data_IF_088676814203
#
_entry.id   IF_088676814203
#
_cell.length_a   1.000
_cell.length_b   1.000
_cell.length_c   1.000
_cell.angle_alpha   90.00
_cell.angle_beta   90.00
_cell.angle_gamma   90.00
#
_symmetry.space_group_name_H-M   'P 1'
#
loop_
_entity.id
_entity.type
_entity.pdbx_description
1 polymer ?
#
# COMPACT_ATOMS: atom_id res chain seq x y z
N UNK A 1 -8.90 -7.41 30.17
CA UNK A 1 -8.39 -8.29 30.72
C UNK A 1 -10.32 -9.14 30.46
N UNK A 2 -10.49 -10.51 30.25
CA UNK A 2 -11.04 -11.22 30.54
C UNK A 2 -11.36 -12.67 31.29
N UNK A 3 -12.37 -12.49 31.98
CA UNK A 3 -12.77 -13.59 33.28
C UNK A 3 -13.28 -14.98 32.84
N UNK A 4 -12.11 -15.83 32.54
CA UNK A 4 -12.63 -17.57 32.11
C UNK A 4 -12.50 -18.29 33.30
N UNK A 5 -14.03 -19.49 32.96
CA UNK A 5 -14.21 -20.17 34.04
C UNK A 5 -12.95 -21.30 33.17
N UNK A 6 -11.90 -21.84 33.85
CA UNK A 6 -11.17 -23.04 33.49
C UNK A 6 -11.47 -24.27 34.19
N UNK A 7 -12.29 -25.35 33.54
CA UNK A 7 -12.58 -26.57 33.83
C UNK A 7 -11.28 -27.78 33.66
N UNK A 8 -10.37 -28.02 34.76
CA UNK A 8 -9.79 -29.18 34.50
C UNK A 8 -10.12 -30.33 34.83
N UNK A 9 -9.08 -31.41 34.61
CA UNK A 9 -9.62 -32.74 35.03
C UNK A 9 -10.04 -32.92 36.26
N UNK A 10 -9.61 -32.58 37.26
CA UNK A 10 -9.53 -33.19 39.01
C UNK A 10 -9.72 -31.38 39.45
N UNK A 11 -9.92 -30.45 38.72
CA UNK A 11 -10.19 -28.94 39.32
C UNK A 11 -10.85 -27.77 38.48
N UNK A 12 -11.33 -26.89 39.27
CA UNK A 12 -11.94 -25.66 38.46
C UNK A 12 -11.17 -24.08 38.81
N UNK A 13 -10.99 -23.68 37.81
CA UNK A 13 -10.48 -21.86 38.83
C UNK A 13 -10.85 -20.97 37.55
N UNK A 14 -11.06 -20.05 37.96
CA UNK A 14 -11.61 -18.79 37.43
C UNK A 14 -10.12 -17.35 37.96
N UNK A 15 -9.70 -17.46 36.07
CA UNK A 15 -8.92 -16.53 36.04
C UNK A 15 -9.11 -15.17 35.28
N UNK A 16 -8.64 -14.02 35.44
CA UNK A 16 -8.70 -13.14 35.17
C UNK A 16 -7.32 -12.84 33.58
N UNK A 17 -7.67 -13.09 32.47
CA UNK A 17 -6.14 -13.23 31.62
C UNK A 17 -6.40 -11.66 30.45
N UNK A 18 -5.23 -11.16 30.41
CA UNK A 18 -5.19 -10.33 29.17
C UNK A 18 -5.65 -11.00 27.77
N UNK A 19 -6.35 -9.94 27.74
CA UNK A 19 -7.13 -10.02 25.98
C UNK A 19 -6.12 -10.11 24.72
N UNK A 20 -4.77 -10.25 24.99
CA UNK A 20 -3.97 -10.00 24.03
C UNK A 20 -2.65 -10.84 24.06
N UNK A 21 -2.36 -11.38 24.65
CA UNK A 21 -1.91 -12.29 25.55
C UNK A 21 -2.12 -13.93 24.71
N UNK A 22 -0.86 -14.75 23.78
CA UNK A 22 -1.40 -16.09 23.50
C UNK A 22 -1.98 -16.83 24.25
N UNK A 23 -2.86 -17.97 23.94
CA UNK A 23 -3.59 -19.00 25.06
C UNK A 23 -1.89 -19.62 25.06
N UNK A 24 -0.63 -19.94 24.06
CA UNK A 24 0.08 -20.60 24.20
C UNK A 24 1.14 -20.18 25.37
N UNK A 25 1.31 -18.45 25.89
CA UNK A 25 1.77 -18.21 26.36
C UNK A 25 1.05 -18.70 28.14
N UNK A 26 -0.10 -18.53 28.21
CA UNK A 26 -0.84 -18.93 29.21
C UNK A 26 -1.23 -20.09 29.48
N UNK A 27 -0.79 -21.21 29.35
CA UNK A 27 -1.14 -22.83 29.27
C UNK A 27 -0.42 -22.38 30.49
N UNK A 28 0.79 -22.60 30.52
CA UNK A 28 1.22 -22.68 31.97
C UNK A 28 1.12 -22.28 33.03
N UNK A 29 1.05 -21.02 33.05
CA UNK A 29 0.15 -20.21 34.10
C UNK A 29 -1.18 -20.83 34.59
N UNK A 30 -1.95 -21.49 33.43
CA UNK A 30 -3.48 -22.13 33.88
C UNK A 30 -3.01 -23.20 34.71
N UNK A 31 -2.28 -24.16 34.03
CA UNK A 31 -1.89 -25.58 34.55
C UNK A 31 -1.19 -25.53 35.61
N UNK A 32 -0.67 -24.27 35.87
CA UNK A 32 0.29 -24.08 37.51
C UNK A 32 -1.29 -23.74 38.56
N UNK A 33 -2.06 -23.39 38.22
CA UNK A 33 -3.30 -22.90 38.78
C UNK A 33 -4.48 -23.91 38.93
N UNK A 34 -4.21 -24.89 38.17
CA UNK A 34 -5.13 -25.45 37.89
C UNK A 34 -4.95 -27.46 39.18
N UNK A 35 -3.57 -27.55 38.54
CA UNK A 35 -2.97 -28.81 39.47
C UNK A 35 -1.62 -28.54 38.87
N UNK A 36 -0.44 -28.60 39.55
CA UNK A 36 1.16 -28.44 39.03
C UNK A 36 1.44 -29.76 38.35
N UNK A 37 0.68 -30.93 38.86
CA UNK A 37 1.01 -32.54 38.35
C UNK A 37 0.93 -32.33 37.02
N UNK A 38 -0.47 -31.41 36.27
CA UNK A 38 -1.12 -31.25 34.95
C UNK A 38 0.06 -30.87 34.04
N UNK A 39 1.16 -29.94 34.20
CA UNK A 39 2.09 -30.13 33.29
C UNK A 39 3.28 -31.02 32.72
N UNK A 40 3.35 -32.17 34.08
CA UNK A 40 4.11 -33.39 33.52
C UNK A 40 2.97 -34.52 33.24
N UNK A 41 2.13 -34.39 33.24
CA UNK A 41 0.96 -35.25 32.52
C UNK A 41 0.80 -35.03 31.30
N UNK A 42 1.15 -33.62 30.81
CA UNK A 42 0.97 -33.22 29.05
C UNK A 42 1.54 -34.05 28.94
N UNK A 43 2.91 -34.60 28.94
CA UNK A 43 3.84 -35.43 28.56
C UNK A 43 3.51 -36.28 27.71
N UNK A 44 2.61 -36.71 28.03
CA UNK A 44 2.27 -38.89 27.72
C UNK A 44 0.94 -38.49 26.69
N UNK A 45 0.77 -37.30 26.52
CA UNK A 45 -0.55 -37.12 25.39
C UNK A 45 -0.37 -35.55 24.38
N UNK A 46 0.69 -35.66 24.16
CA UNK A 46 1.16 -34.20 22.84
C UNK A 46 0.65 -33.10 23.33
N UNK A 47 0.30 -32.66 24.98
CA UNK A 47 0.31 -31.15 25.44
C UNK A 47 -1.37 -31.81 25.61
N UNK A 48 -1.91 -30.34 26.15
CA UNK A 48 -3.05 -29.72 26.57
C UNK A 48 -3.60 -28.75 25.69
N UNK A 49 -4.77 -28.92 25.31
CA UNK A 49 -5.98 -27.72 24.44
C UNK A 49 -7.11 -27.29 25.32
N UNK A 50 -7.14 -25.77 25.01
CA UNK A 50 -8.52 -25.24 25.80
C UNK A 50 -9.78 -25.32 24.66
N UNK A 51 -10.82 -25.78 24.99
CA UNK A 51 -11.81 -25.88 24.61
C UNK A 51 -13.16 -25.22 25.01
N UNK A 52 -13.98 -24.95 24.61
CA UNK A 52 -15.52 -24.78 24.40
C UNK A 52 -16.06 -26.06 24.66
N UNK A 53 -17.45 -26.21 25.01
CA UNK A 53 -18.11 -27.07 25.31
C UNK A 53 -19.09 -27.15 23.74
N UNK A 54 -18.78 -28.09 22.82
CA UNK A 54 -19.00 -28.39 21.32
C UNK A 54 -18.47 -27.77 20.23
N UNK A 55 -17.48 -26.98 20.60
CA UNK A 55 -16.81 -26.32 19.74
C UNK A 55 -15.61 -27.04 19.42
N UNK A 56 -14.46 -26.42 18.11
CA UNK A 56 -13.33 -27.15 18.24
C UNK A 56 -12.08 -26.49 19.46
N UNK A 57 -11.31 -27.13 19.38
CA UNK A 57 -9.80 -26.70 20.28
C UNK A 57 -9.91 -24.84 19.88
N UNK A 58 -9.45 -23.70 21.12
CA UNK A 58 -8.50 -22.56 20.56
C UNK A 58 -7.13 -23.04 19.81
N UNK A 59 -7.37 -22.32 18.61
CA UNK A 59 -6.08 -21.32 18.41
C UNK A 59 -5.00 -21.48 19.35
N UNK A 60 -4.34 -22.26 19.57
CA UNK A 60 -3.14 -21.09 20.73
C UNK A 60 -2.15 -20.18 20.46
N UNK A 61 -2.12 -19.46 18.86
CA UNK A 61 -2.12 -18.32 18.83
C UNK A 61 -2.23 -16.92 18.29
N UNK A 62 -3.40 -17.21 19.14
CA UNK A 62 -4.44 -16.15 19.32
C UNK A 62 -4.45 -15.89 20.96
N UNK A 63 -4.79 -14.61 20.75
CA UNK A 63 -5.19 -13.90 22.41
C UNK A 63 -6.83 -14.20 22.63
N UNK A 64 -7.72 -14.15 23.81
CA UNK A 64 -8.87 -14.55 23.98
C UNK A 64 -9.56 -13.69 23.64
N UNK A 65 -9.03 -12.29 23.17
CA UNK A 65 -10.26 -11.42 22.12
C UNK A 65 -10.06 -12.12 20.56
N UNK A 66 -9.53 -12.05 20.03
CA UNK A 66 -9.25 -12.67 18.65
C UNK A 66 -9.71 -14.41 18.34
N UNK A 67 -9.91 -15.18 19.60
CA UNK A 67 -10.20 -16.09 19.73
C UNK A 67 -11.73 -15.89 19.86
N UNK A 68 -12.33 -15.04 20.28
CA UNK A 68 -13.57 -14.44 20.17
C UNK A 68 -14.24 -14.59 22.04
N UNK A 69 -13.62 -14.63 22.95
CA UNK A 69 -13.85 -15.47 24.28
C UNK A 69 -14.21 -13.94 25.42
N UNK A 70 -15.15 -14.06 25.98
CA UNK A 70 -16.13 -13.38 26.22
C UNK A 70 -15.74 -13.27 28.14
N UNK A 71 -15.99 -12.56 28.93
CA UNK A 71 -16.46 -12.49 30.58
C UNK A 71 -16.98 -13.88 30.80
N UNK A 72 -16.92 -14.46 31.60
CA UNK A 72 -17.50 -15.50 32.42
C UNK A 72 -17.90 -17.33 30.89
N UNK A 73 -16.93 -17.07 30.27
CA UNK A 73 -16.70 -17.88 29.40
C UNK A 73 -16.51 -19.52 30.11
N UNK A 74 -16.67 -20.59 29.83
CA UNK A 74 -16.42 -21.95 30.19
C UNK A 74 -15.20 -22.50 29.32
N UNK A 75 -14.25 -22.71 29.79
CA UNK A 75 -13.28 -23.25 28.74
C UNK A 75 -13.15 -25.03 29.88
N UNK A 76 -13.01 -25.88 28.88
CA UNK A 76 -12.67 -27.51 29.00
C UNK A 76 -11.58 -27.71 28.77
N UNK A 77 -10.29 -27.74 29.95
CA UNK A 77 -8.74 -28.53 29.65
C UNK A 77 -8.96 -29.92 29.44
N UNK A 78 -8.46 -30.11 28.10
CA UNK A 78 -8.73 -31.80 27.65
C UNK A 78 -6.84 -32.18 27.10
N UNK A 79 -6.74 -33.29 27.22
CA UNK A 79 -5.50 -33.70 26.12
C UNK A 79 -5.46 -33.21 24.83
N UNK A 80 -4.72 -33.05 24.18
CA UNK A 80 -5.00 -33.39 22.30
C UNK A 80 -5.12 -34.38 21.81
N UNK A 81 -4.74 -35.43 22.77
CA UNK A 81 -5.40 -36.92 22.40
C UNK A 81 -7.19 -37.01 22.18
N UNK A 82 -7.55 -36.43 23.23
CA UNK A 82 -8.86 -36.47 23.61
C UNK A 82 -9.54 -35.48 23.81
N UNK A 83 -10.09 -34.78 22.74
CA UNK A 83 -10.80 -33.91 22.42
C UNK A 83 -12.19 -34.29 22.37
N UNK A 84 -13.30 -33.09 22.71
CA UNK A 84 -14.44 -33.30 22.84
C UNK A 84 -14.94 -33.08 21.31
N UNK A 85 -15.86 -34.21 21.21
CA UNK A 85 -16.67 -34.02 20.11
C UNK A 85 -17.32 -32.31 19.46
N UNK A 86 -17.28 -32.42 18.20
CA UNK A 86 -18.11 -31.23 17.68
C UNK A 86 -19.61 -31.54 18.32
N UNK A 87 -20.75 -30.58 18.87
CA UNK A 87 -22.14 -30.66 19.04
C UNK A 87 -22.79 -31.08 17.56
N UNK A 88 -23.06 -31.58 17.92
CA UNK A 88 -24.07 -32.00 16.07
C UNK A 88 -25.53 -31.47 16.56
N UNK A 89 -26.23 -30.66 15.46
CA UNK A 89 -27.22 -30.06 15.26
C UNK A 89 -28.41 -31.06 15.16
N UNK A 90 -29.04 -30.58 16.07
CA UNK A 90 -30.36 -31.58 16.47
C UNK A 90 -31.38 -30.97 15.36
N UNK A 91 -31.10 -30.02 14.51
CA UNK A 91 -32.26 -29.16 13.59
C UNK A 91 -30.96 -29.23 12.55
N UNK A 92 -31.21 -29.70 11.41
CA UNK A 92 -30.43 -29.19 9.84
C UNK A 92 -30.40 -27.69 9.99
N UNK A 93 -31.28 -26.61 9.77
CA UNK A 93 -31.63 -24.88 9.58
C UNK A 93 -30.41 -24.39 11.01
N UNK A 94 -30.83 -25.13 11.96
CA UNK A 94 -30.03 -24.59 12.94
C UNK A 94 -28.09 -24.68 12.43
N UNK A 95 -28.14 -26.12 11.83
CA UNK A 95 -26.20 -26.53 11.60
C UNK A 95 -26.45 -25.51 10.45
N UNK A 96 -27.04 -25.02 9.43
CA UNK A 96 -26.89 -24.61 8.08
C UNK A 96 -26.88 -23.18 8.98
N UNK A 97 -27.59 -22.49 9.34
CA UNK A 97 -27.25 -20.80 9.98
C UNK A 97 -26.18 -20.49 10.53
N UNK A 98 -25.64 -21.79 11.51
CA UNK A 98 -24.33 -21.76 12.15
C UNK A 98 -23.31 -21.90 11.21
N UNK A 99 -23.67 -22.58 10.09
CA UNK A 99 -22.23 -22.49 9.25
C UNK A 99 -22.29 -21.65 8.23
N UNK A 100 -23.34 -21.03 7.99
CA UNK A 100 -23.27 -19.70 7.38
C UNK A 100 -22.78 -18.42 8.04
N UNK A 101 -23.29 -18.20 9.19
CA UNK A 101 -23.05 -17.01 10.20
C UNK A 101 -21.97 -16.71 10.74
N UNK A 102 -20.99 -18.17 10.92
CA UNK A 102 -19.81 -18.35 10.56
C UNK A 102 -18.80 -17.97 9.61
N UNK A 103 -18.92 -18.20 8.12
CA UNK A 103 -18.51 -17.52 7.04
C UNK A 103 -17.66 -16.33 7.36
N UNK A 104 -16.96 -16.18 6.77
CA UNK A 104 -15.75 -14.96 7.04
C UNK A 104 -16.24 -14.34 5.77
N UNK A 105 -17.01 -14.45 4.80
CA UNK A 105 -17.50 -13.40 3.26
C UNK A 105 -18.74 -12.98 3.94
N UNK A 106 -19.65 -13.36 5.20
CA UNK A 106 -20.38 -12.87 5.68
C UNK A 106 -21.06 -10.88 5.23
N UNK A 107 -21.59 -10.73 4.72
CA UNK A 107 -22.13 -9.48 4.72
C UNK A 107 -22.50 -8.26 5.96
N UNK A 108 -21.27 -7.79 6.54
CA UNK A 108 -21.25 -7.24 7.65
C UNK A 108 -21.38 -5.49 7.63
N UNK A 109 -21.82 -4.84 8.63
CA UNK A 109 -22.07 -2.82 8.40
C UNK A 109 -20.32 -2.63 8.01
N UNK A 110 -19.93 -2.96 8.67
CA UNK A 110 -18.43 -2.57 8.01
C UNK A 110 -17.92 -2.77 6.52
N UNK A 111 -18.74 -3.80 5.83
CA UNK A 111 -18.63 -4.02 4.49
C UNK A 111 -19.36 -3.20 3.75
N UNK A 112 -20.72 -2.66 4.12
CA UNK A 112 -21.64 -1.81 3.96
C UNK A 112 -21.07 -0.48 4.15
N UNK A 113 -20.56 0.24 4.82
CA UNK A 113 -19.58 1.43 5.18
C UNK A 113 -18.75 1.81 3.90
N UNK A 114 -18.08 0.52 3.53
CA UNK A 114 -16.60 0.46 2.84
C UNK A 114 -17.82 0.50 1.20
N UNK A 115 -18.58 0.10 1.12
CA UNK A 115 -19.49 -0.19 -0.52
C UNK A 115 -20.07 1.52 -0.40
N UNK A 116 -20.53 1.57 0.80
CA UNK A 116 -21.27 3.70 0.51
C UNK A 116 -19.67 4.31 0.10
N UNK A 117 -18.70 4.32 0.94
CA UNK A 117 -17.55 5.18 0.53
C UNK A 117 -17.17 4.73 -0.56
N UNK A 118 -16.95 3.80 -1.32
CA UNK A 118 -16.80 3.29 -2.58
C UNK A 118 -17.46 3.78 -3.68
N UNK A 119 -18.44 3.88 -3.29
CA UNK A 119 -20.22 4.77 -4.13
C UNK A 119 -19.68 6.17 -4.74
N UNK A 120 -19.15 6.82 -3.17
CA UNK A 120 -19.07 8.07 -2.64
C UNK A 120 -17.98 8.68 -3.99
N UNK A 121 -16.97 7.82 -3.26
CA UNK A 121 -16.14 8.11 -4.55
C UNK A 121 -16.16 8.14 -5.92
N UNK A 122 -17.06 6.74 -6.47
CA UNK A 122 -17.30 7.01 -7.69
C UNK A 122 -18.01 7.74 -8.18
N UNK A 123 -19.02 8.25 -7.29
CA UNK A 123 -20.09 9.56 -7.66
C UNK A 123 -19.14 10.79 -7.90
N UNK A 124 -17.89 11.30 -6.79
CA UNK A 124 -16.77 12.06 -7.13
C UNK A 124 -15.98 12.50 -8.74
N UNK A 125 -15.74 11.06 -8.49
CA UNK A 125 -15.00 10.60 -9.77
C UNK A 125 -15.88 11.02 -11.12
N UNK A 126 -17.22 10.33 -10.84
CA UNK A 126 -18.01 10.83 -12.43
C UNK A 126 -18.42 12.00 -12.13
N UNK A 127 -18.50 12.84 -11.60
CA UNK A 127 -18.83 14.54 -11.76
C UNK A 127 -17.75 14.75 -11.86
N UNK A 128 -16.28 14.76 -11.97
CA UNK A 128 -15.09 15.24 -12.42
C UNK A 128 -14.98 15.29 -14.18
N UNK A 129 -15.61 13.12 -14.22
CA UNK A 129 -15.93 13.10 -15.57
C UNK A 129 -16.65 13.97 -16.28
N UNK A 130 -17.74 14.00 -15.68
CA UNK A 130 -18.92 14.86 -16.46
C UNK A 130 -18.00 16.36 -16.99
N UNK A 131 -17.74 16.77 -15.78
CA UNK A 131 -16.90 18.42 -16.23
C UNK A 131 -15.96 18.38 -17.69
N UNK A 132 -15.22 17.09 -17.49
CA UNK A 132 -14.44 17.27 -18.86
C UNK A 132 -15.32 17.25 -20.19
N UNK A 133 -17.26 16.79 -20.47
CA UNK A 133 -17.99 17.49 -21.23
C UNK A 133 -17.91 18.58 -21.56
N UNK A 134 -17.46 20.08 -20.85
CA UNK A 134 -17.93 20.78 -20.64
C UNK A 134 -17.71 21.72 -22.13
N UNK A 135 -18.14 22.71 -23.07
CA UNK A 135 -18.15 22.88 -24.06
C UNK A 135 -16.39 23.52 -24.67
N UNK A 136 -16.12 24.35 -23.22
CA UNK A 136 -14.27 24.70 -23.40
C UNK A 136 -13.27 24.77 -22.01
N UNK A 137 -12.93 24.98 -22.26
CA UNK A 137 -11.60 24.37 -21.23
C UNK A 137 -11.88 25.87 -20.24
N UNK A 138 -12.09 26.74 -20.04
CA UNK A 138 -12.26 27.78 -19.22
C UNK A 138 -13.82 27.24 -18.10
N UNK A 139 -14.62 26.79 -19.03
CA UNK A 139 -16.25 25.94 -18.46
C UNK A 139 -15.84 24.76 -17.59
N UNK A 140 -14.80 23.82 -17.59
CA UNK A 140 -15.06 22.67 -17.67
C UNK A 140 -13.76 23.35 -16.26
N UNK A 141 -12.69 24.15 -16.34
CA UNK A 141 -12.06 24.72 -15.23
C UNK A 141 -13.07 25.52 -13.89
N UNK A 142 -13.86 26.02 -14.21
CA UNK A 142 -14.54 26.03 -13.23
C UNK A 142 -15.54 25.55 -12.80
N UNK A 143 -16.06 24.47 -13.32
CA UNK A 143 -16.90 23.59 -13.03
C UNK A 143 -16.45 22.70 -12.25
N UNK A 144 -14.98 21.79 -12.19
CA UNK A 144 -14.35 21.64 -11.98
C UNK A 144 -13.37 22.18 -10.32
N UNK A 145 -13.87 22.77 -10.64
CA UNK A 145 -12.89 23.72 -9.27
C UNK A 145 -14.43 23.96 -8.12
N UNK A 146 -15.04 24.29 -8.83
CA UNK A 146 -16.82 24.49 -8.30
C UNK A 146 -17.02 22.71 -7.70
N UNK A 147 -16.72 21.75 -8.04
CA UNK A 147 -16.93 20.64 -7.42
C UNK A 147 -16.10 20.00 -7.22
N UNK A 148 -14.99 20.55 -6.73
CA UNK A 148 -13.36 20.25 -5.72
C UNK A 148 -13.93 21.31 -4.44
N UNK A 149 -14.43 22.61 -4.48
CA UNK A 149 -14.83 23.08 -3.27
C UNK A 149 -15.89 22.22 -2.48
N UNK A 150 -17.13 21.93 -3.42
CA UNK A 150 -18.27 21.12 -2.98
C UNK A 150 -17.59 20.11 -2.03
N UNK A 151 -16.79 18.96 -2.59
CA UNK A 151 -16.45 18.28 -2.38
C UNK A 151 -15.24 18.09 -0.93
N UNK A 152 -14.00 19.22 -1.17
CA UNK A 152 -13.53 19.62 -0.15
C UNK A 152 -14.22 19.99 1.63
N UNK A 153 -14.63 21.00 1.11
CA UNK A 153 -15.81 21.76 1.90
C UNK A 153 -16.95 20.70 2.72
N UNK A 154 -17.51 18.86 1.67
CA UNK A 154 -18.41 18.95 2.54
C UNK A 154 -17.33 17.57 3.68
N UNK A 155 -16.63 17.13 3.09
CA UNK A 155 -15.46 16.41 3.50
C UNK A 155 -15.13 16.89 4.89
N UNK A 156 -14.96 18.61 4.86
CA UNK A 156 -14.07 19.43 6.17
C UNK A 156 -15.63 19.29 7.17
N UNK A 157 -16.85 19.34 6.61
CA UNK A 157 -18.66 19.25 7.26
C UNK A 157 -18.20 17.94 8.10
N UNK A 158 -18.11 16.36 7.69
CA UNK A 158 -17.90 15.27 7.73
C UNK A 158 -17.01 15.18 9.18
N UNK A 159 -15.55 16.00 8.87
CA UNK A 159 -14.78 15.22 9.38
C UNK A 159 -15.07 16.33 11.12
N UNK A 160 -15.46 17.57 11.20
CA UNK A 160 -15.69 18.42 12.03
C UNK A 160 -16.67 18.26 12.50
N UNK A 161 -18.04 18.73 11.84
CA UNK A 161 -19.23 17.74 12.93
C UNK A 161 -19.63 16.71 12.79
N UNK A 162 -19.27 15.48 12.15
CA UNK A 162 -19.86 14.04 12.30
C UNK A 162 -19.02 13.30 12.85
N UNK A 163 -17.51 13.55 13.03
CA UNK A 163 -16.49 12.67 13.14
C UNK A 163 -16.51 11.83 12.28
N UNK A 164 -17.07 11.60 11.05
CA UNK A 164 -16.65 10.49 9.87
C UNK A 164 -15.35 11.13 8.92
N UNK A 165 -14.23 10.32 9.89
CA UNK A 165 -12.84 10.15 9.19
C UNK A 165 -12.98 9.36 7.83
N UNK A 166 -13.66 8.47 7.70
CA UNK A 166 -13.43 8.01 6.23
C UNK A 166 -14.53 8.49 4.67
N UNK A 167 -15.34 9.22 5.65
CA UNK A 167 -16.06 10.12 4.61
C UNK A 167 -15.27 11.30 4.36
N UNK A 168 -14.84 12.12 5.20
CA UNK A 168 -13.83 12.83 4.94
C UNK A 168 -13.08 12.95 3.98
N UNK A 169 -11.82 11.63 4.31
CA UNK A 169 -10.78 11.60 3.22
C UNK A 169 -11.13 11.02 1.86
N UNK A 170 -12.48 10.55 1.94
CA UNK A 170 -12.99 9.97 0.67
C UNK A 170 -13.55 11.41 -0.16
N UNK A 171 -14.12 11.95 0.54
CA UNK A 171 -14.24 13.59 -0.28
C UNK A 171 -13.39 14.35 -0.30
N UNK A 172 -11.94 14.43 0.49
CA UNK A 172 -11.77 15.01 0.51
C UNK A 172 -10.21 14.57 -0.92
N UNK A 173 -10.32 13.61 -0.88
CA UNK A 173 -9.77 12.77 -2.08
C UNK A 173 -9.88 12.80 -3.34
N UNK A 174 -11.56 12.98 -3.99
CA UNK A 174 -12.45 13.28 -5.20
C UNK A 174 -12.04 14.82 -5.13
N UNK A 175 -12.40 15.53 -4.10
CA UNK A 175 -11.89 16.68 -4.31
C UNK A 175 -10.65 17.32 -4.64
N UNK A 176 -9.54 16.56 -4.26
CA UNK A 176 -8.11 17.40 -4.74
C UNK A 176 -8.00 16.73 -5.89
N UNK A 177 -8.49 15.27 -6.59
CA UNK A 177 -8.44 14.90 -8.21
C UNK A 177 -9.33 15.96 -8.72
N UNK A 178 -10.45 16.41 -8.58
CA UNK A 178 -11.17 17.52 -8.96
C UNK A 178 -10.20 19.17 -9.37
N UNK A 179 -9.69 19.31 -8.46
CA UNK A 179 -8.84 20.36 -8.24
C UNK A 179 -7.48 20.27 -9.56
N UNK A 180 -7.12 18.90 -9.71
CA UNK A 180 -6.54 18.39 -10.19
C UNK A 180 -7.23 18.62 -12.05
N UNK A 181 -7.90 18.43 -12.13
CA UNK A 181 -9.04 18.64 -13.27
C UNK A 181 -8.77 19.68 -13.76
N UNK A 182 -9.56 20.78 -13.12
CA UNK A 182 -9.35 22.18 -13.25
C UNK A 182 -8.23 22.82 -13.18
N UNK A 183 -7.16 22.08 -12.98
CA UNK A 183 -5.84 22.62 -13.01
C UNK A 183 -5.03 22.16 -14.71
N UNK A 184 -5.50 21.60 -14.99
CA UNK A 184 -5.38 20.37 -16.57
C UNK A 184 -6.32 21.45 -17.28
N UNK A 185 -7.32 21.85 -17.64
CA UNK A 185 -8.37 22.40 -18.32
C UNK A 185 -8.38 23.89 -18.32
N UNK A 186 -7.37 24.69 -17.10
CA UNK A 186 -7.47 25.98 -17.02
C UNK A 186 -6.61 26.37 -18.50
N UNK A 187 -5.07 25.69 -18.65
CA UNK A 187 -4.38 26.29 -20.23
C UNK A 187 -4.78 25.78 -21.15
N UNK A 188 -6.33 25.02 -21.06
CA UNK A 188 -6.68 24.76 -22.68
C UNK A 188 -8.02 25.45 -23.04
N UNK A 189 -8.02 26.56 -22.25
CA UNK A 189 -9.04 27.84 -22.63
C UNK A 189 -8.81 28.39 -23.93
N UNK A 190 -7.01 28.19 -24.22
CA UNK A 190 -6.01 29.25 -24.78
C UNK A 190 -5.30 28.23 -25.88
N UNK A 191 -6.06 26.63 -26.10
CA UNK A 191 -5.26 26.08 -27.31
C UNK A 191 -6.19 25.08 -27.82
N UNK A 192 -5.90 25.15 -28.99
CA UNK A 192 -6.84 24.54 -30.16
C UNK A 192 -6.72 22.77 -30.07
N UNK A 193 -7.63 22.68 -30.09
CA UNK A 193 -8.68 20.91 -29.80
C UNK A 193 -7.72 20.14 -30.46
N UNK A 194 -6.78 19.94 -29.74
CA UNK A 194 -6.30 18.56 -30.19
C UNK A 194 -4.75 18.09 -29.36
N UNK A 195 -4.40 19.75 -28.36
CA UNK A 195 -2.88 19.20 -27.67
C UNK A 195 -3.46 19.19 -26.55
N UNK A 196 -3.69 18.02 -25.79
CA UNK A 196 -4.17 17.88 -24.74
C UNK A 196 -3.34 17.73 -23.47
N UNK A 197 -2.26 17.30 -24.02
CA UNK A 197 -0.98 17.04 -22.74
C UNK A 197 -0.13 18.18 -23.27
N UNK A 198 -0.30 19.51 -22.82
CA UNK A 198 0.99 20.38 -22.63
C UNK A 198 1.46 20.28 -21.56
N UNK A 199 2.83 20.83 -21.49
CA UNK A 199 3.63 20.93 -20.41
C UNK A 199 2.96 22.20 -19.01
N UNK A 200 2.57 22.79 -19.97
CA UNK A 200 1.24 24.09 -19.04
C UNK A 200 0.35 23.46 -18.64
N UNK A 201 -0.52 22.57 -19.14
CA UNK A 201 -1.54 21.85 -18.39
C UNK A 201 -1.05 20.44 -17.18
N UNK A 202 -0.21 20.24 -17.38
CA UNK A 202 0.36 19.05 -16.50
C UNK A 202 0.91 19.82 -15.05
N UNK A 203 1.96 20.76 -15.18
CA UNK A 203 2.41 21.74 -14.25
C UNK A 203 1.56 22.40 -14.31
N UNK A 204 0.30 23.23 -14.49
CA UNK A 204 -0.83 23.24 -13.59
C UNK A 204 -1.92 22.43 -12.61
N UNK A 205 -2.06 21.10 -13.08
CA UNK A 205 -2.36 20.51 -12.77
C UNK A 205 -1.85 19.67 -11.50
N UNK A 206 -0.33 19.62 -11.08
CA UNK A 206 0.17 19.27 -10.12
C UNK A 206 0.20 20.41 -9.14
N UNK A 207 0.54 21.96 -9.63
CA UNK A 207 0.02 22.52 -8.79
C UNK A 207 -0.69 22.87 -7.88
N UNK A 208 -2.13 22.71 -8.75
CA UNK A 208 -3.70 22.65 -8.39
C UNK A 208 -3.76 21.30 -7.27
N UNK A 209 -3.15 20.10 -7.38
CA UNK A 209 -3.52 19.10 -7.04
C UNK A 209 -2.41 19.81 -5.44
N UNK A 210 -1.18 20.17 -5.40
CA UNK A 210 -0.61 20.28 -4.68
C UNK A 210 -1.49 21.16 -3.21
N UNK A 211 -1.95 22.24 -4.12
CA UNK A 211 -2.74 23.35 -3.32
C UNK A 211 -4.00 22.77 -2.43
N UNK A 212 -4.50 21.59 -3.35
CA UNK A 212 -5.87 21.28 -2.63
C UNK A 212 -5.42 20.68 -1.73
N UNK A 213 -4.40 19.26 -2.06
CA UNK A 213 -4.06 18.42 -0.83
C UNK A 213 -3.28 19.25 0.55
N UNK A 214 -2.45 20.41 0.33
CA UNK A 214 -2.19 21.18 1.78
C UNK A 214 -3.59 21.92 2.16
N UNK A 215 -4.40 22.31 1.52
CA UNK A 215 -5.63 23.21 1.82
C UNK A 215 -6.38 21.71 2.73
N UNK A 216 -6.73 20.41 1.74
CA UNK A 216 -7.55 19.83 2.30
C UNK A 216 -7.17 19.25 3.47
N UNK A 217 -5.72 18.83 4.12
CA UNK A 217 -5.22 18.46 5.08
C UNK A 217 -5.52 19.29 6.04
N UNK A 218 -5.29 20.92 5.56
CA UNK A 218 -5.14 21.61 6.46
C UNK A 218 -7.06 22.40 7.47
N UNK A 219 -7.74 21.47 6.30
CA UNK A 219 -9.40 22.13 6.54
C UNK A 219 -10.02 20.41 7.18
N UNK A 220 -9.75 19.48 6.94
CA UNK A 220 -10.00 18.05 7.55
C UNK A 220 -9.47 18.05 8.99
N UNK A 221 -8.47 18.07 9.29
CA UNK A 221 -7.70 17.45 10.06
C UNK A 221 -7.70 15.92 10.14
N UNK A 222 -7.55 14.97 9.11
CA UNK A 222 -8.03 13.75 9.29
C UNK A 222 -7.44 13.35 7.91
N UNK A 223 -6.55 12.23 7.39
CA UNK A 223 -5.87 11.65 6.41
C UNK A 223 -4.82 12.15 6.37
N UNK A 224 -4.08 13.18 7.40
CA UNK A 224 -2.65 13.68 7.34
C UNK A 224 -1.88 13.06 6.29
N UNK A 225 -1.14 11.81 6.83
CA UNK A 225 0.18 11.13 6.07
C UNK A 225 -0.42 11.23 4.47
N UNK A 226 -1.39 10.89 4.14
CA UNK A 226 -2.17 10.68 2.72
C UNK A 226 -1.80 12.02 2.04
N UNK A 227 -2.43 13.26 2.00
CA UNK A 227 -2.65 14.53 1.94
C UNK A 227 -1.36 14.51 2.08
N UNK A 228 -0.49 14.56 2.72
CA UNK A 228 1.28 15.50 2.94
C UNK A 228 1.84 14.38 1.61
N UNK A 229 1.43 13.26 1.53
CA UNK A 229 2.83 12.58 0.37
C UNK A 229 1.93 12.75 -0.94
N UNK A 230 0.37 13.53 -1.59
CA UNK A 230 0.19 13.80 -2.38
C UNK A 230 0.98 15.50 -2.44
N UNK A 231 0.60 16.17 -1.71
CA UNK A 231 0.91 17.43 -1.82
C UNK A 231 2.25 17.51 -2.25
N UNK A 232 3.22 16.96 -1.00
CA UNK A 232 5.05 17.03 -1.15
C UNK A 232 5.35 16.09 -2.67
N UNK A 233 4.61 15.20 -3.30
CA UNK A 233 5.01 14.35 -4.41
C UNK A 233 4.41 15.35 -5.84
N UNK A 234 3.11 15.91 -5.79
CA UNK A 234 2.50 16.55 -6.75
C UNK A 234 3.78 18.09 -6.74
N UNK A 235 3.85 18.71 -5.72
CA UNK A 235 5.38 19.84 -5.72
C UNK A 235 6.69 18.84 -6.29
N UNK A 236 7.21 17.84 -6.39
CA UNK A 236 8.18 17.40 -6.75
C UNK A 236 8.17 16.84 -7.93
N UNK A 237 6.95 16.35 -8.50
CA UNK A 237 6.55 16.46 -10.19
C UNK A 237 6.51 17.54 -10.66
N UNK A 238 5.99 18.49 -10.01
CA UNK A 238 5.99 19.96 -10.70
C UNK A 238 7.37 20.96 -10.97
N UNK A 239 8.56 20.31 -9.54
CA UNK A 239 9.53 20.83 -10.04
C UNK A 239 10.49 20.31 -11.40
N UNK A 240 10.30 18.83 -11.29
CA UNK A 240 10.34 18.10 -12.32
C UNK A 240 10.06 18.47 -14.05
N UNK A 241 8.83 19.18 -14.11
CA UNK A 241 8.35 19.39 -15.22
C UNK A 241 8.28 20.91 -15.38
N UNK A 242 8.63 21.58 -14.42
CA UNK A 242 8.62 23.18 -14.57
C UNK A 242 10.56 23.41 -15.26
N UNK A 243 11.25 22.30 -14.19
CA UNK A 243 12.54 22.34 -15.15
C UNK A 243 12.76 21.70 -16.31
N UNK A 244 12.01 20.82 -17.24
CA UNK A 244 11.94 20.30 -18.33
C UNK A 244 11.71 21.85 -19.13
N UNK A 245 10.26 22.45 -19.03
CA UNK A 245 10.25 23.41 -19.74
C UNK A 245 10.85 24.55 -19.74
N UNK A 246 11.74 25.24 -18.78
CA UNK A 246 12.81 25.92 -18.99
C UNK A 246 14.14 25.60 -19.72
N UNK A 247 14.09 24.27 -19.51
CA UNK A 247 15.18 23.86 -20.44
C UNK A 247 14.90 23.57 -21.97
N UNK A 248 13.53 23.19 -22.37
CA UNK A 248 13.70 23.32 -23.12
C UNK A 248 13.28 21.90 -24.03
N UNK A 249 13.38 21.07 -22.96
CA UNK A 249 12.56 19.71 -22.92
C UNK A 249 11.71 19.09 -23.50
N UNK A 250 11.68 18.06 -24.79
CA UNK A 250 10.23 17.27 -25.08
C UNK A 250 9.44 16.56 -23.83
N UNK A 251 8.44 16.36 -23.74
CA UNK A 251 7.22 15.62 -22.90
C UNK A 251 8.56 14.27 -22.48
N UNK A 252 8.97 13.62 -23.50
CA UNK A 252 9.47 12.13 -22.83
C UNK A 252 10.74 12.61 -22.15
N UNK A 253 11.70 13.62 -22.50
CA UNK A 253 12.42 13.85 -21.49
C UNK A 253 12.48 14.37 -20.40
N UNK A 254 11.54 15.02 -20.10
CA UNK A 254 10.82 15.51 -18.61
C UNK A 254 10.23 14.75 -18.43
N UNK A 255 9.38 13.52 -18.65
CA UNK A 255 8.86 12.33 -17.94
C UNK A 255 10.00 11.84 -17.46
N UNK A 256 11.51 11.52 -18.39
CA UNK A 256 12.63 10.94 -17.38
C UNK A 256 13.33 11.43 -16.34
N UNK A 257 13.52 12.70 -16.52
CA UNK A 257 13.74 13.28 -15.24
C UNK A 257 12.61 13.03 -14.00
N UNK A 258 11.38 13.34 -14.52
CA UNK A 258 10.33 12.99 -13.40
C UNK A 258 10.47 11.44 -13.07
N UNK A 259 10.96 10.64 -13.83
CA UNK A 259 11.28 9.14 -13.17
C UNK A 259 12.57 8.89 -12.24
N UNK A 260 13.60 9.68 -12.69
CA UNK A 260 14.72 9.83 -11.93
C UNK A 260 14.61 10.72 -10.14
N UNK A 261 14.04 11.39 -10.72
CA UNK A 261 13.58 12.00 -9.23
C UNK A 261 12.34 11.15 -8.50
N UNK A 262 11.61 10.37 -8.80
CA UNK A 262 10.85 9.77 -7.78
C UNK A 262 11.16 8.46 -7.73
N UNK A 263 12.46 7.86 -8.29
CA UNK A 263 13.51 6.54 -7.97
C UNK A 263 14.48 7.23 -6.71
N UNK A 264 14.91 8.32 -6.92
CA UNK A 264 15.88 9.10 -5.55
C UNK A 264 14.89 9.53 -4.45
N UNK A 265 13.72 10.00 -4.43
CA UNK A 265 12.83 10.29 -3.55
C UNK A 265 12.32 9.00 -3.06
N UNK A 266 11.78 7.77 -3.39
CA UNK A 266 11.67 6.64 -2.98
C UNK A 266 12.52 5.72 -2.29
N UNK A 267 14.13 6.19 -2.76
CA UNK A 267 15.18 5.46 -1.44
C UNK A 267 15.48 6.60 -0.67
N UNK A 268 14.99 7.38 -0.49
CA UNK A 268 14.61 8.43 1.01
C UNK A 268 13.40 8.28 1.28
N UNK A 269 11.84 8.02 1.10
CA UNK A 269 11.00 7.42 1.66
C UNK A 269 10.78 7.26 3.22
N UNK A 270 11.93 6.06 3.32
CA UNK A 270 11.84 5.26 4.38
C UNK A 270 12.48 6.19 5.82
N UNK A 271 13.78 6.98 5.16
CA UNK A 271 13.86 7.39 6.39
C UNK A 271 13.04 9.04 6.44
N UNK A 272 12.33 9.65 5.69
CA UNK A 272 11.17 10.80 5.81
C UNK A 272 9.95 10.51 6.59
N UNK A 273 9.86 8.83 6.65
CA UNK A 273 8.52 8.34 7.12
C UNK A 273 8.94 8.56 8.89
N UNK A 274 10.10 7.85 8.52
CA UNK A 274 10.62 7.83 10.26
C UNK A 274 10.65 8.84 11.10
N UNK A 275 11.54 9.93 10.35
CA UNK A 275 11.51 11.48 10.45
C UNK A 275 9.98 12.31 11.23
N UNK A 276 9.09 11.66 9.90
CA UNK A 276 7.93 12.26 10.59
C UNK A 276 7.16 11.97 11.43
N UNK A 277 7.53 10.82 11.80
CA UNK A 277 6.97 9.73 12.95
C UNK A 277 7.36 9.88 14.26
N UNK A 278 8.72 11.28 14.20
CA UNK A 278 9.10 11.29 15.45
C UNK A 278 10.23 10.11 15.61
N UNK A 279 10.30 9.09 14.72
CA UNK A 279 11.60 8.28 15.35
C UNK A 279 13.37 8.58 14.71
N UNK A 280 13.84 9.37 15.62
CA UNK A 280 14.87 9.52 15.65
C UNK A 280 16.10 8.49 15.88
N UNK A 281 16.52 8.08 14.91
CA UNK A 281 18.05 6.88 15.52
C UNK A 281 19.03 8.10 16.63
N UNK A 282 19.11 7.71 17.32
CA UNK A 282 19.94 7.76 18.58
C UNK A 282 21.42 7.39 17.93
N UNK A 283 22.53 8.39 18.08
CA UNK A 283 23.81 8.25 17.86
C UNK A 283 24.26 6.80 18.42
N UNK A 284 24.92 6.28 17.48
CA UNK A 284 25.32 4.65 18.15
C UNK A 284 26.18 5.40 19.14
N UNK A 285 26.52 4.70 20.32
CA UNK A 285 27.56 4.84 21.28
C UNK A 285 28.57 4.34 21.01
N UNK A 286 29.86 5.35 20.85
CA UNK A 286 31.16 5.42 20.60
C UNK A 286 32.35 5.39 21.61
N UNK A 287 31.63 5.02 23.15
CA UNK A 287 32.56 5.26 23.94
C UNK A 287 31.79 4.21 24.77
N UNK A 288 32.88 3.67 26.09
CA UNK A 288 32.37 2.70 26.84
C UNK A 288 31.28 3.36 27.89
N UNK A 289 31.62 4.94 28.12
CA UNK A 289 30.61 5.11 28.99
C UNK A 289 29.53 5.90 28.17
N UNK A 290 29.56 6.15 26.76
CA UNK A 290 27.65 6.16 26.43
C UNK A 290 27.30 4.85 26.46
N UNK A 291 27.88 3.89 26.29
CA UNK A 291 27.22 2.31 26.36
C UNK A 291 26.61 2.47 27.73
N UNK A 292 27.01 2.91 28.80
CA UNK A 292 26.21 2.96 30.13
C UNK A 292 25.23 4.24 30.78
N UNK A 293 25.52 5.29 29.56
CA UNK A 293 24.40 6.12 29.63
C UNK A 293 22.89 6.22 28.39
N UNK A 294 21.92 6.60 28.84
CA UNK A 294 20.56 5.48 28.16
C UNK A 294 20.04 4.59 28.50
N UNK A 295 20.45 3.53 29.24
CA UNK A 295 19.91 2.51 29.63
C UNK A 295 18.43 2.73 30.43
N UNK A 296 17.60 4.06 30.32
CA UNK A 296 15.96 4.05 30.36
C UNK A 296 15.42 3.34 29.20
N UNK A 297 14.58 2.57 29.32
CA UNK A 297 13.99 1.64 28.91
C UNK A 297 12.68 2.64 28.39
N UNK A 298 12.58 2.95 26.66
CA UNK A 298 11.29 3.77 26.13
C UNK A 298 10.08 3.02 25.93
N UNK A 299 8.68 3.36 26.56
CA UNK A 299 7.66 2.67 26.84
C UNK A 299 7.58 2.15 25.16
N UNK A 300 6.78 0.63 25.62
CA UNK A 300 6.68 0.33 24.23
C UNK A 300 5.52 -0.06 23.29
N UNK A 301 4.42 1.10 24.12
CA UNK A 301 3.43 1.46 23.47
C UNK A 301 3.94 2.84 22.45
N UNK A 302 4.44 3.57 23.24
CA UNK A 302 5.06 4.75 22.39
C UNK A 302 5.95 4.47 20.99
N UNK A 303 6.74 3.28 21.20
CA UNK A 303 7.60 2.95 19.90
C UNK A 303 6.28 2.67 19.21
N UNK A 304 5.80 1.54 19.25
CA UNK A 304 4.56 0.94 18.32
C UNK A 304 3.61 1.77 17.46
N UNK A 305 3.58 2.71 18.87
CA UNK A 305 2.35 4.06 17.78
C UNK A 305 3.09 4.57 16.97
N UNK A 306 4.48 4.90 17.27
CA UNK A 306 5.15 5.75 16.36
C UNK A 306 5.66 5.01 14.98
N UNK A 307 6.33 3.42 15.38
CA UNK A 307 6.42 2.74 14.03
C UNK A 307 5.40 2.41 13.65
N UNK A 308 4.24 2.34 14.34
CA UNK A 308 2.94 2.05 13.07
C UNK A 308 2.47 3.32 11.96
N UNK A 309 2.61 4.67 12.55
CA UNK A 309 2.14 5.88 12.15
C UNK A 309 3.73 5.76 11.13
N UNK A 310 4.68 5.61 11.60
CA UNK A 310 5.34 5.43 10.54
C UNK A 310 5.41 4.71 8.84
N UNK A 311 4.72 3.75 9.32
CA UNK A 311 4.43 2.80 7.83
C UNK A 311 3.47 3.53 7.58
N UNK A 312 2.20 3.87 8.39
CA UNK A 312 1.03 4.41 7.61
C UNK A 312 2.04 5.96 6.21
N UNK A 313 2.62 6.77 6.73
CA UNK A 313 3.62 7.58 6.40
C UNK A 313 4.03 7.00 4.99
N UNK A 314 5.12 6.08 5.46
CA UNK A 314 5.78 5.48 4.20
C UNK A 314 4.91 4.34 3.26
N UNK A 315 3.51 4.08 3.27
CA UNK A 315 2.74 3.31 2.41
C UNK A 315 1.74 5.01 1.44
N UNK A 316 2.15 5.95 2.27
CA UNK A 316 1.31 7.04 1.51
C UNK A 316 2.22 7.58 0.38
N UNK A 317 3.72 7.59 1.07
CA UNK A 317 4.47 8.40 -0.07
C UNK A 317 5.00 6.93 -1.01
N UNK A 318 5.05 5.82 -1.10
CA UNK A 318 5.25 4.59 -1.63
C UNK A 318 4.21 5.01 -2.95
N UNK A 319 2.91 4.95 -2.15
CA UNK A 319 1.31 4.74 -2.98
C UNK A 319 1.56 6.27 -3.93
N UNK A 320 1.90 7.10 -3.68
CA UNK A 320 1.99 8.43 -4.68
C UNK A 320 2.92 8.48 -5.57
N UNK A 321 4.39 8.19 -4.99
CA UNK A 321 5.58 7.77 -5.99
C UNK A 321 5.33 6.95 -6.94
N UNK A 322 4.22 5.81 -6.90
CA UNK A 322 4.06 5.00 -7.64
C UNK A 322 3.31 5.34 -8.42
N UNK A 323 1.91 6.28 -8.43
CA UNK A 323 1.08 6.70 -9.07
C UNK A 323 2.19 7.86 -10.18
N UNK A 324 2.71 8.39 -9.34
CA UNK A 324 3.25 9.55 -10.27
C UNK A 324 4.14 8.89 -11.02
N UNK A 325 5.22 8.06 -10.72
CA UNK A 325 6.01 7.03 -11.41
C UNK A 325 5.19 6.13 -12.85
N UNK A 326 3.64 5.84 -12.67
CA UNK A 326 3.08 4.97 -13.65
C UNK A 326 2.69 6.08 -14.71
N UNK A 327 2.23 7.46 -14.15
CA UNK A 327 2.05 8.18 -15.11
C UNK A 327 3.10 8.81 -16.06
N UNK A 328 4.09 8.87 -15.63
CA UNK A 328 5.35 9.56 -16.19
C UNK A 328 6.23 8.52 -16.98
N UNK A 329 6.08 6.91 -16.58
CA UNK A 329 6.72 6.25 -17.18
C UNK A 329 5.56 5.64 -18.91
N UNK A 330 4.42 6.10 -18.60
CA UNK A 330 3.41 6.00 -19.67
C UNK A 330 3.82 6.88 -20.53
N UNK A 331 4.16 8.05 -20.14
CA UNK A 331 4.46 9.65 -20.70
C UNK A 331 5.54 9.19 -21.98
N UNK A 332 7.17 8.68 -20.87
CA UNK A 332 8.57 8.38 -21.22
C UNK A 332 7.91 7.26 -22.54
N UNK A 333 7.32 6.45 -22.62
CA UNK A 333 6.72 5.34 -23.47
C UNK A 333 5.66 5.29 -24.64
N UNK A 334 5.82 6.81 -24.69
CA UNK A 334 4.20 7.26 -26.05
C UNK A 334 4.79 7.50 -26.87
N UNK A 335 6.00 7.58 -27.22
CA UNK A 335 7.10 6.97 -28.69
C UNK A 335 7.79 6.32 -28.30
N UNK A 336 8.27 4.88 -28.94
CA UNK A 336 9.06 4.16 -28.53
C UNK A 336 10.04 4.17 -29.10
N UNK A 337 11.16 4.82 -28.84
CA UNK A 337 12.09 4.84 -29.86
C UNK A 337 13.64 3.61 -28.73
N UNK A 338 14.30 3.69 -29.34
CA UNK A 338 15.65 2.33 -28.84
C UNK A 338 16.00 3.08 -27.14
N UNK A 339 15.91 4.22 -26.61
CA UNK A 339 16.64 4.84 -25.48
C UNK A 339 15.44 5.25 -24.95
N UNK A 340 14.07 5.39 -25.01
CA UNK A 340 12.89 5.24 -24.02
C UNK A 340 12.42 4.11 -23.87
N UNK A 341 12.39 3.07 -25.45
CA UNK A 341 12.09 1.75 -24.50
C UNK A 341 12.72 0.93 -23.66
N UNK A 342 14.65 1.44 -23.54
CA UNK A 342 15.49 0.59 -22.78
C UNK A 342 15.15 1.03 -21.52
N UNK A 343 15.04 2.54 -21.46
CA UNK A 343 15.06 2.82 -20.07
C UNK A 343 13.72 2.58 -19.08
N UNK A 344 12.74 2.50 -20.00
CA UNK A 344 11.21 1.86 -19.12
C UNK A 344 11.45 0.70 -19.21
N UNK A 345 12.04 -0.28 -19.54
CA UNK A 345 12.34 -1.92 -19.34
C UNK A 345 13.60 -1.91 -18.11
N UNK A 346 14.58 -1.23 -18.15
CA UNK A 346 15.77 -1.28 -17.17
C UNK A 346 14.92 -0.28 -15.91
N UNK A 347 13.94 0.85 -15.83
CA UNK A 347 13.18 0.83 -14.29
C UNK A 347 12.33 0.04 -14.30
N UNK A 348 11.67 -0.61 -15.01
CA UNK A 348 10.49 -1.70 -14.63
C UNK A 348 11.64 -2.89 -14.09
N UNK A 349 12.71 -3.47 -14.30
CA UNK A 349 13.34 -4.50 -13.93
C UNK A 349 14.02 -3.91 -12.47
N UNK A 350 14.31 -2.69 -12.40
CA UNK A 350 14.62 -1.80 -11.12
C UNK A 350 14.10 -1.76 -10.13
N UNK A 351 12.44 -1.67 -10.39
CA UNK A 351 11.07 -1.54 -9.46
C UNK A 351 10.88 -2.70 -8.90
N UNK A 352 10.61 -3.67 -10.13
CA UNK A 352 10.25 -5.04 -9.21
C UNK A 352 11.73 -5.50 -8.67
N UNK A 353 13.22 -5.30 -8.55
CA UNK A 353 14.06 -6.13 -7.96
C UNK A 353 13.72 -5.07 -6.40
N UNK A 354 13.35 -3.50 -6.48
CA UNK A 354 13.28 -3.41 -5.00
C UNK A 354 11.77 -3.34 -4.73
N UNK A 355 10.88 -3.75 -5.18
CA UNK A 355 9.58 -4.46 -4.97
C UNK A 355 10.30 -5.88 -3.58
N UNK A 356 11.14 -6.43 -4.24
CA UNK A 356 12.20 -7.88 -3.68
C UNK A 356 12.17 -7.49 -2.02
N UNK A 357 12.81 -5.97 -1.95
CA UNK A 357 13.27 -5.92 -0.16
C UNK A 357 12.20 -5.32 0.42
N UNK A 358 10.72 -5.17 0.05
CA UNK A 358 10.03 -4.88 0.77
C UNK A 358 8.79 -6.42 1.23
N UNK A 359 8.81 -5.58 2.71
CA UNK A 359 8.15 -6.37 3.62
C UNK A 359 6.59 -6.54 2.92
N UNK A 360 6.12 -4.97 3.15
CA UNK A 360 4.42 -4.81 3.18
C UNK A 360 3.69 -5.03 1.78
N UNK A 361 2.73 -5.82 1.38
CA UNK A 361 1.79 -5.67 0.38
C UNK A 361 1.71 -4.54 -0.09
N UNK A 362 1.21 -3.42 0.77
CA UNK A 362 1.19 -1.98 -0.09
C UNK A 362 2.34 -0.92 -0.67
N UNK A 363 3.47 -1.57 -0.07
CA UNK A 363 4.74 -1.51 -0.40
C UNK A 363 5.27 -1.95 -1.66
N UNK A 364 4.97 -3.17 -1.86
CA UNK A 364 5.20 -4.31 -2.96
C UNK A 364 4.44 -3.63 -3.70
N UNK A 365 3.40 -3.58 -3.96
CA UNK A 365 2.15 -2.84 -5.00
C UNK A 365 2.80 -1.51 -5.45
N UNK A 366 3.47 -0.55 -4.76
CA UNK A 366 3.93 0.81 -5.22
C UNK A 366 4.93 0.63 -6.33
N UNK A 367 5.48 -0.36 -6.23
CA UNK A 367 6.36 -0.72 -6.70
C UNK A 367 6.08 -1.63 -8.31
N UNK A 368 5.49 -2.82 -8.03
CA UNK A 368 5.74 -3.61 -8.93
C UNK A 368 3.95 -2.74 -10.19
N UNK A 369 3.35 -1.87 -9.57
CA UNK A 369 1.99 -1.10 -10.75
C UNK A 369 3.05 -0.57 -12.16
N UNK A 370 3.68 0.17 -11.30
CA UNK A 370 4.43 1.16 -12.42
C UNK A 370 5.67 0.37 -13.48
N UNK A 371 6.33 -0.75 -12.75
CA UNK A 371 6.86 -1.97 -13.68
C UNK A 371 6.04 -2.92 -14.24
N UNK A 372 4.64 -2.89 -14.33
CA UNK A 372 3.71 -3.54 -14.73
C UNK A 372 3.22 -3.04 -16.04
N UNK A 373 2.86 -1.73 -15.37
CA UNK A 373 1.89 -0.36 -16.02
C UNK A 373 3.23 -0.51 -17.54
N UNK A 374 3.92 0.11 -17.48
CA UNK A 374 5.27 -0.21 -18.80
C UNK A 374 6.17 -1.16 -19.77
N UNK A 375 5.76 -2.29 -18.78
CA UNK A 375 6.02 -3.33 -19.70
C UNK A 375 4.68 -3.72 -20.44
N UNK A 376 3.52 -3.64 -19.86
CA UNK A 376 2.43 -3.77 -21.10
C UNK A 376 3.02 -2.83 -21.69
N UNK A 377 2.68 -1.39 -21.38
CA UNK A 377 2.42 -0.58 -22.59
C UNK A 377 3.60 -0.22 -23.70
N UNK A 378 4.90 -0.99 -23.51
CA UNK A 378 5.95 -1.09 -24.64
C UNK A 378 5.64 -2.30 -25.30
N UNK A 379 4.96 -3.45 -24.68
CA UNK A 379 4.74 -4.72 -25.30
C UNK A 379 3.68 -4.73 -26.31
N UNK A 380 2.16 -3.78 -25.72
CA UNK A 380 0.93 -3.31 -26.44
C UNK A 380 1.61 -2.31 -27.69
N UNK A 381 2.36 -1.42 -27.55
CA UNK A 381 3.15 -0.90 -28.81
C UNK A 381 3.75 -1.45 -29.82
N UNK A 382 5.21 -2.33 -29.08
CA UNK A 382 5.60 -2.56 -30.25
C UNK A 382 4.98 -3.99 -30.89
N UNK A 383 4.02 -4.47 -29.94
CA UNK A 383 2.71 -5.33 -30.97
C UNK A 383 2.53 -4.95 -32.21
N UNK A 384 1.84 -3.45 -31.99
CA UNK A 384 0.76 -2.89 -32.51
C UNK A 384 1.75 -2.59 -34.06
N UNK A 385 2.93 -2.43 -33.99
CA UNK A 385 3.61 -1.96 -35.22
C UNK A 385 4.36 -3.78 -35.86
N UNK A 386 3.84 -4.79 -35.23
CA UNK A 386 4.42 -6.33 -35.98
C UNK A 386 3.32 -6.72 -36.76
N UNK A 387 4.17 -7.44 -37.92
CA UNK A 387 3.33 -7.87 -38.93
C UNK A 387 1.91 -9.06 -38.09
N UNK A 388 0.93 -9.93 -39.03
CA UNK A 388 0.21 -10.77 -38.20
C UNK A 388 1.10 -11.89 -37.80
N UNK A 389 2.26 -12.55 -37.96
CA UNK A 389 2.96 -13.27 -37.74
C UNK A 389 3.43 -13.06 -36.27
N UNK A 390 3.98 -12.02 -36.11
CA UNK A 390 4.73 -11.71 -35.02
C UNK A 390 3.55 -11.34 -33.85
N UNK A 391 2.18 -10.84 -34.38
CA UNK A 391 1.21 -10.60 -33.00
C UNK A 391 0.87 -12.11 -32.73
N UNK A 392 0.68 -13.20 -33.68
CA UNK A 392 0.71 -14.95 -33.15
C UNK A 392 1.51 -14.57 -32.32
N UNK A 393 2.94 -14.86 -32.49
CA UNK A 393 4.31 -15.29 -31.64
C UNK A 393 4.42 -14.35 -30.40
N UNK A 394 3.77 -13.16 -30.09
CA UNK A 394 3.30 -12.10 -29.24
C UNK A 394 2.23 -13.14 -28.13
N UNK A 395 1.32 -13.77 -29.02
CA UNK A 395 0.14 -14.07 -28.53
C UNK A 395 0.84 -15.77 -27.42
N UNK A 396 1.07 -16.36 -28.57
CA UNK A 396 1.69 -17.65 -28.00
C UNK A 396 2.81 -17.39 -26.60
N UNK A 397 3.75 -16.13 -26.89
CA UNK A 397 4.36 -16.29 -25.81
C UNK A 397 3.64 -15.49 -24.33
N UNK A 398 2.74 -15.01 -24.74
CA UNK A 398 1.85 -14.31 -23.03
C UNK A 398 0.74 -15.07 -22.52
N UNK A 399 0.44 -16.68 -24.00
CA UNK A 399 -0.16 -17.61 -23.37
C UNK A 399 1.10 -18.92 -22.43
N UNK A 400 1.70 -18.88 -23.03
CA UNK A 400 3.45 -19.59 -22.19
C UNK A 400 3.58 -18.92 -20.46
N UNK A 401 3.71 -17.16 -20.86
CA UNK A 401 3.70 -17.06 -19.69
C UNK A 401 3.00 -17.12 -18.14
N UNK A 402 1.37 -17.13 -19.07
CA UNK A 402 0.86 -17.25 -18.09
C UNK A 402 0.74 -18.84 -17.41
N UNK A 403 0.81 -19.65 -18.27
CA UNK A 403 0.86 -21.27 -18.18
C UNK A 403 1.76 -21.46 -17.05
N UNK A 404 3.25 -20.36 -17.13
CA UNK A 404 4.50 -20.45 -16.46
C UNK A 404 3.82 -19.82 -14.63
N UNK A 405 3.14 -18.81 -14.75
CA UNK A 405 2.77 -18.08 -13.72
C UNK A 405 1.68 -18.65 -13.16
N UNK A 406 1.57 -20.04 -13.75
CA UNK A 406 0.29 -20.86 -13.06
C UNK A 406 0.61 -22.13 -12.10
N UNK A 407 1.97 -22.68 -13.15
CA UNK A 407 2.91 -23.49 -12.46
C UNK A 407 3.91 -22.78 -11.08
N UNK A 408 3.90 -21.70 -11.22
CA UNK A 408 4.60 -21.09 -10.21
C UNK A 408 3.88 -20.78 -8.77
N UNK A 409 2.90 -20.56 -9.47
CA UNK A 409 1.59 -20.82 -8.21
C UNK A 409 1.85 -21.10 -7.55
N UNK A 410 2.18 -22.40 -7.78
CA UNK A 410 1.94 -24.26 -7.18
C UNK A 410 3.58 -24.23 -6.78
N UNK A 411 4.13 -23.72 -7.33
CA UNK A 411 5.39 -24.37 -6.93
C UNK A 411 6.27 -23.23 -5.59
N UNK A 412 6.14 -21.96 -6.73
CA UNK A 412 6.94 -21.29 -5.01
C UNK A 412 6.58 -20.90 -4.08
N UNK A 413 5.49 -20.94 -3.20
CA UNK A 413 4.96 -20.71 -2.10
C UNK A 413 5.61 -21.48 -0.91
N UNK A 414 6.29 -21.06 0.29
CA UNK A 414 7.49 -21.58 0.66
C UNK A 414 8.70 -22.19 0.53
N UNK A 415 9.16 -22.05 -0.74
CA UNK A 415 10.43 -22.42 -1.55
C UNK A 415 11.11 -21.67 -1.05
N UNK A 416 12.79 -21.59 -0.02
CA UNK A 416 13.78 -20.99 0.22
C UNK A 416 14.07 -20.75 -0.77
N UNK A 417 14.75 -19.65 -1.56
CA UNK A 417 15.68 -19.83 -2.98
C UNK A 417 17.03 -19.64 -2.50
N UNK A 418 18.10 -20.25 -3.09
CA UNK A 418 19.02 -20.72 -2.98
C UNK A 418 19.95 -18.83 -2.89
N UNK A 419 20.78 -18.55 -1.10
CA UNK A 419 21.46 -17.60 -1.45
C UNK A 419 22.18 -16.14 -2.35
N UNK A 420 22.24 -17.44 -3.40
CA UNK A 420 23.15 -17.26 -4.48
C UNK A 420 22.24 -16.22 -5.38
N UNK A 421 21.46 -16.05 -5.13
CA UNK A 421 20.38 -15.65 -6.24
C UNK A 421 19.91 -13.83 -5.41
N UNK A 422 19.72 -13.86 -4.23
CA UNK A 422 20.07 -12.80 -3.75
C UNK A 422 21.16 -12.07 -3.99
N UNK A 423 22.20 -12.61 -3.72
CA UNK A 423 23.23 -11.70 -4.45
C UNK A 423 23.28 -11.11 -5.73
N UNK A 424 23.39 -12.23 -6.63
CA UNK A 424 22.87 -11.66 -8.15
C UNK A 424 21.87 -10.58 -8.50
N UNK A 425 20.53 -10.44 -7.78
CA UNK A 425 19.58 -9.59 -7.93
C UNK A 425 19.94 -7.87 -7.00
N UNK A 426 20.96 -8.25 -6.27
CA UNK A 426 21.80 -7.06 -5.41
C UNK A 426 22.61 -6.18 -6.40
N UNK A 427 23.74 -7.42 -7.22
CA UNK A 427 24.23 -6.65 -8.58
C UNK A 427 23.48 -6.21 -9.84
N UNK A 428 22.31 -7.42 -9.85
CA UNK A 428 21.51 -6.03 -11.21
C UNK A 428 21.11 -5.03 -10.61
N UNK A 429 20.62 -4.70 -9.37
CA UNK A 429 19.96 -3.46 -8.96
C UNK A 429 20.69 -2.80 -9.03
N UNK A 430 21.90 -2.62 -8.43
CA UNK A 430 23.48 -2.06 -9.08
C UNK A 430 23.31 -1.26 -10.36
N UNK A 431 23.64 -2.29 -11.06
CA UNK A 431 24.04 -2.29 -12.29
C UNK A 431 22.46 -1.45 -13.18
N UNK A 432 21.23 -1.64 -12.76
CA UNK A 432 20.42 -0.70 -13.47
C UNK A 432 19.68 0.35 -12.73
N UNK A 433 19.83 0.82 -11.41
CA UNK A 433 20.29 1.88 -11.18
C UNK A 433 21.19 2.88 -11.87
N UNK A 434 22.26 2.31 -11.98
CA UNK A 434 23.14 3.38 -12.71
C UNK A 434 23.13 3.00 -14.46
N UNK A 435 22.68 2.10 -15.09
CA UNK A 435 21.87 2.90 -16.41
C UNK A 435 21.13 3.28 -16.35
N UNK A 436 19.78 3.74 -15.38
CA UNK A 436 19.12 4.71 -15.50
C UNK A 436 19.33 5.92 -15.21
N UNK A 437 20.78 6.19 -14.97
CA UNK A 437 20.95 7.52 -15.09
C UNK A 437 21.71 7.61 -16.58
N UNK A 438 22.49 6.87 -16.86
CA UNK A 438 22.89 6.80 -18.20
C UNK A 438 22.17 6.82 -19.36
N UNK A 439 21.01 6.39 -19.16
CA UNK A 439 19.84 6.26 -20.41
C UNK A 439 19.26 7.95 -20.00
N UNK A 440 18.64 7.99 -18.88
CA UNK A 440 18.15 9.22 -18.83
C UNK A 440 18.68 10.53 -19.66
N UNK A 441 20.33 10.65 -19.31
CA UNK A 441 21.18 11.95 -20.30
C UNK A 441 20.61 11.84 -21.40
N UNK A 442 20.81 10.03 -22.09
CA UNK A 442 20.40 10.06 -23.29
C UNK A 442 19.21 10.58 -23.87
N UNK A 443 18.32 10.28 -23.28
CA UNK A 443 16.47 10.68 -23.64
C UNK A 443 16.81 11.86 -23.30
N UNK A 444 17.46 13.22 -22.83
CA UNK A 444 17.29 14.28 -22.21
C UNK A 444 18.14 14.95 -23.58
N UNK A 445 18.87 14.07 -24.55
CA UNK A 445 19.67 14.88 -25.52
C UNK A 445 21.12 15.44 -24.62
N UNK A 446 21.78 15.52 -23.61
CA UNK A 446 22.57 15.75 -22.71
C UNK A 446 23.73 15.60 -23.40
N UNK A 447 24.08 14.18 -24.00
CA UNK A 447 25.18 13.62 -24.71
C UNK A 447 25.23 14.47 -26.02
N UNK A 448 24.23 14.90 -26.62
CA UNK A 448 24.40 15.58 -27.81
C UNK A 448 24.61 17.01 -27.30
N UNK A 449 24.49 17.57 -26.82
CA UNK A 449 24.76 18.97 -25.95
C UNK A 449 26.39 19.10 -25.50
N UNK A 450 26.86 18.25 -24.80
CA UNK A 450 27.95 17.95 -24.42
C UNK A 450 29.05 17.86 -25.98
N UNK A 451 28.57 17.25 -26.68
CA UNK A 451 29.24 16.70 -28.11
C UNK A 451 29.68 18.04 -28.86
N UNK A 452 28.49 19.21 -28.98
CA UNK A 452 28.97 20.76 -29.26
C UNK A 452 29.70 21.37 -28.50
N UNK A 453 29.98 20.88 -27.29
CA UNK A 453 30.76 21.75 -26.56
C UNK A 453 32.15 21.42 -26.68
N UNK A 454 32.81 20.10 -27.24
CA UNK A 454 33.91 19.49 -27.86
C UNK A 454 34.12 19.45 -29.09
#
# INVERSE_FOLDING_TARGET
MCRLTICGPTSRVELAVPAHVPIADLMPTVLGHLDPSLATAGLGHGGWVLQRLGEAPLDEDHGTAAAGLYDGDVLYLRPRDDQLPLADFDDLVDGIHTGLSGRSDSWRPAITRRVCLGLAALCGLLAIVVTAFAADGTTTAISACAVAVVLVGGGTVLARLLDDRGGAITLGATGVAAAGMAGFAMPAGAAAAGEWLTGAGVLATLVAVAAAATLARAALGVGQPGFLAVASCAVLAAIGCMAGMLIGLDAQATAAVVVVLVLAVSRAAPQLAAWLAGLAAEPVPTTPEEFQQGLDPLPSKDVLDRAALADVHLTSFLAVLGAVGTAALLVLTSELTWDTMTLGLVVAVLLLLQAREMRGIWHRLSAMVPATAVLVAILLRWAADLPLLGQLCVLVGLLGLAGNAVAGAQVLPGRRLVPRWGRLGDILHWLCALAVLALALTVTGFYGLVATWL
#
